data_IF_418529110837
#
_entry.id   IF_418529110837
#
_cell.length_a   1.000
_cell.length_b   1.000
_cell.length_c   1.000
_cell.angle_alpha   90.00
_cell.angle_beta   90.00
_cell.angle_gamma   90.00
#
_symmetry.space_group_name_H-M   'P 1'
#
loop_
_entity.id
_entity.type
_entity.pdbx_description
1 polymer ?
#
# COMPACT_ATOMS: atom_id res chain seq x y z
N UNK A 1 8.56 -11.18 -18.40
CA UNK A 1 9.14 -11.26 -16.87
C UNK A 1 10.35 -10.42 -16.87
N UNK A 2 10.89 -9.38 -16.46
CA UNK A 2 11.84 -8.76 -16.07
C UNK A 2 13.04 -10.29 -16.33
N UNK A 3 14.39 -9.55 -16.99
CA UNK A 3 15.04 -10.65 -16.88
C UNK A 3 16.13 -10.86 -15.87
N UNK A 4 16.72 -11.80 -15.79
CA UNK A 4 17.25 -12.15 -14.53
C UNK A 4 18.42 -11.25 -14.59
N UNK A 5 19.34 -11.01 -13.74
CA UNK A 5 20.57 -9.82 -13.49
C UNK A 5 20.09 -8.71 -13.64
N UNK A 6 19.13 -7.89 -14.42
CA UNK A 6 18.37 -6.78 -14.65
C UNK A 6 17.56 -6.02 -13.45
N UNK A 7 17.44 -6.70 -12.09
CA UNK A 7 16.75 -6.44 -11.36
C UNK A 7 16.99 -4.64 -10.52
N UNK A 8 18.74 -4.97 -9.87
CA UNK A 8 19.46 -3.38 -9.86
C UNK A 8 18.96 -2.74 -10.35
N UNK A 9 19.39 -3.09 -12.43
CA UNK A 9 19.05 -1.52 -13.07
C UNK A 9 17.72 -1.51 -13.41
N UNK A 10 16.61 -2.21 -13.11
CA UNK A 10 15.23 -1.82 -13.06
C UNK A 10 15.24 -0.74 -11.65
N UNK A 11 15.60 -0.63 -10.28
CA UNK A 11 15.54 -0.40 -9.07
C UNK A 11 15.78 1.04 -9.36
N UNK A 12 17.31 1.05 -10.17
CA UNK A 12 18.07 2.07 -10.49
C UNK A 12 17.32 3.09 -10.93
N UNK A 13 16.47 2.07 -12.12
CA UNK A 13 16.08 3.16 -13.54
C UNK A 13 14.22 3.62 -12.73
N UNK A 14 13.91 2.97 -11.76
CA UNK A 14 12.87 3.35 -11.13
C UNK A 14 13.10 4.86 -10.38
N UNK A 15 14.11 4.74 -9.32
CA UNK A 15 14.73 5.71 -8.28
C UNK A 15 15.11 7.13 -9.14
N UNK A 16 15.71 6.58 -10.51
CA UNK A 16 15.92 7.76 -11.29
C UNK A 16 15.26 8.25 -12.15
N UNK A 17 14.29 7.39 -12.66
CA UNK A 17 13.05 8.34 -13.38
C UNK A 17 12.53 9.08 -12.57
N UNK A 18 11.91 8.59 -11.26
CA UNK A 18 11.50 9.68 -9.80
C UNK A 18 11.72 11.02 -9.80
N UNK A 19 13.05 10.39 -9.27
CA UNK A 19 14.12 11.76 -9.18
C UNK A 19 14.52 12.99 -10.02
N UNK A 20 14.18 12.68 -11.46
CA UNK A 20 14.80 13.59 -12.55
C UNK A 20 13.19 13.67 -13.24
N UNK A 21 12.12 12.99 -13.36
CA UNK A 21 11.05 13.36 -13.92
C UNK A 21 9.84 13.33 -13.62
N UNK A 22 9.87 13.08 -12.35
CA UNK A 22 8.61 13.00 -11.49
C UNK A 22 8.55 14.80 -11.03
N UNK A 23 9.77 15.39 -10.24
CA UNK A 23 9.79 16.52 -9.63
C UNK A 23 9.75 17.56 -10.41
N UNK A 24 9.48 17.39 -11.43
CA UNK A 24 9.54 18.67 -12.44
C UNK A 24 8.38 19.02 -13.64
N UNK A 25 7.23 19.64 -13.24
CA UNK A 25 6.04 19.71 -15.03
C UNK A 25 6.90 19.90 -15.49
N UNK A 26 7.84 20.54 -16.22
CA UNK A 26 7.98 20.41 -17.48
C UNK A 26 9.93 20.84 -17.20
N UNK A 27 10.30 21.04 -18.96
CA UNK A 27 11.52 21.38 -18.89
C UNK A 27 11.77 22.86 -18.47
N UNK A 28 11.38 23.62 -19.00
CA UNK A 28 10.86 25.40 -18.42
C UNK A 28 10.96 25.42 -17.14
N UNK A 29 10.29 24.50 -16.17
CA UNK A 29 10.39 24.51 -14.25
C UNK A 29 11.62 24.69 -14.04
N UNK A 30 12.47 23.34 -15.00
CA UNK A 30 14.00 22.48 -14.31
C UNK A 30 14.81 23.94 -14.77
N UNK A 31 14.48 24.79 -15.82
CA UNK A 31 15.64 25.67 -15.82
C UNK A 31 15.26 27.37 -15.29
N UNK A 32 14.07 27.48 -14.98
CA UNK A 32 13.78 28.61 -14.48
C UNK A 32 13.58 28.74 -12.97
N UNK A 33 13.49 27.84 -11.99
CA UNK A 33 13.17 27.33 -10.91
C UNK A 33 14.17 26.43 -10.35
N UNK A 34 15.26 26.27 -10.52
CA UNK A 34 15.82 24.72 -9.64
C UNK A 34 15.90 24.51 -8.42
N UNK A 35 15.87 25.50 -7.73
CA UNK A 35 15.25 25.35 -6.02
C UNK A 35 14.70 24.67 -5.99
N UNK A 36 12.82 24.69 -6.23
CA UNK A 36 11.72 23.75 -5.95
C UNK A 36 12.18 22.77 -6.61
N UNK A 37 13.13 22.16 -7.33
CA UNK A 37 12.86 20.50 -7.95
C UNK A 37 14.17 20.01 -7.02
N UNK A 38 14.41 20.90 -6.26
CA UNK A 38 15.73 20.46 -5.79
C UNK A 38 15.22 20.05 -4.00
N UNK A 39 14.21 20.99 -3.86
CA UNK A 39 13.44 20.73 -2.80
C UNK A 39 12.37 19.66 -3.05
N UNK A 40 12.16 19.17 -3.54
CA UNK A 40 10.89 18.24 -4.06
C UNK A 40 11.64 16.33 -4.24
N UNK A 41 13.10 16.78 -4.49
CA UNK A 41 13.89 15.70 -4.84
C UNK A 41 14.36 15.40 -3.30
N UNK A 42 14.64 16.40 -2.70
CA UNK A 42 15.14 16.13 -1.12
C UNK A 42 13.84 15.42 -0.02
N UNK A 43 12.57 15.78 -0.69
CA UNK A 43 11.46 15.10 -0.08
C UNK A 43 11.45 13.72 -0.58
N UNK A 44 11.39 13.71 -2.10
CA UNK A 44 10.99 12.33 -2.67
C UNK A 44 12.60 11.34 -2.21
N UNK A 45 13.80 11.77 -1.84
CA UNK A 45 14.54 10.98 -0.96
C UNK A 45 14.58 10.82 0.24
N UNK A 46 14.13 11.57 1.13
CA UNK A 46 13.71 11.39 2.66
C UNK A 46 12.51 10.29 2.87
N UNK A 47 11.21 10.16 2.10
CA UNK A 47 10.94 9.69 1.44
C UNK A 47 10.92 7.78 1.08
N UNK A 48 12.31 7.85 0.58
CA UNK A 48 12.60 6.55 0.30
C UNK A 48 13.74 5.93 1.40
N UNK A 49 14.69 7.28 2.41
CA UNK A 49 15.09 6.60 3.63
C UNK A 49 13.74 6.13 4.42
N UNK A 50 12.71 6.48 4.52
CA UNK A 50 11.64 6.60 5.83
C UNK A 50 10.96 4.96 5.57
N UNK A 51 11.22 4.60 3.66
CA UNK A 51 10.79 3.79 3.80
C UNK A 51 11.95 2.71 3.97
N UNK A 52 13.33 2.55 4.26
CA UNK A 52 13.79 1.51 4.52
C UNK A 52 14.24 1.27 5.97
N UNK A 53 13.57 2.74 6.41
CA UNK A 53 13.64 2.31 8.02
C UNK A 53 12.31 2.00 9.00
N UNK A 54 10.81 1.68 8.00
CA UNK A 54 10.15 0.94 8.24
C UNK A 54 10.46 -0.34 8.75
N UNK A 55 10.59 -0.92 9.90
CA UNK A 55 10.52 -2.11 10.90
C UNK A 55 9.39 -2.65 11.45
N UNK A 56 9.13 -3.97 11.22
CA UNK A 56 7.61 -4.93 12.08
C UNK A 56 8.37 -4.47 13.45
N UNK A 57 7.14 -4.09 14.33
CA UNK A 57 7.78 -4.30 16.18
C UNK A 57 6.62 -5.40 16.61
N UNK A 58 7.66 -6.76 16.68
CA UNK A 58 7.03 -7.34 17.27
C UNK A 58 6.10 -7.67 18.52
N UNK A 59 6.60 -6.16 19.26
CA UNK A 59 6.46 -5.89 20.44
C UNK A 59 5.42 -4.81 20.55
N UNK A 60 4.72 -4.29 19.46
CA UNK A 60 3.58 -3.24 19.33
C UNK A 60 2.21 -3.88 20.67
N UNK A 61 1.64 -2.36 20.82
CA UNK A 61 0.70 -2.47 21.91
C UNK A 61 -0.43 -2.53 21.32
N UNK A 62 -1.84 -2.47 22.09
CA UNK A 62 -2.53 -2.88 21.24
C UNK A 62 -3.13 -1.85 20.54
N UNK A 63 -2.91 -0.49 21.56
CA UNK A 63 -3.36 0.69 21.11
C UNK A 63 -3.07 1.30 19.37
N UNK A 64 -0.82 0.92 19.89
CA UNK A 64 -0.45 1.32 18.45
C UNK A 64 -0.69 0.55 17.51
N UNK A 65 -1.02 -0.57 17.88
CA UNK A 65 -1.53 -1.45 16.50
C UNK A 65 -2.96 -1.30 15.61
N UNK A 66 -3.62 -0.99 16.88
CA UNK A 66 -5.17 -0.06 16.61
C UNK A 66 -4.81 1.15 15.64
N UNK A 67 -4.24 1.64 15.77
CA UNK A 67 -3.89 3.44 15.76
C UNK A 67 -3.19 3.23 14.10
N UNK A 68 -2.68 2.39 13.60
CA UNK A 68 -2.01 1.82 12.28
C UNK A 68 -3.48 1.55 11.75
N UNK A 69 -4.40 0.51 12.29
CA UNK A 69 -5.65 -0.46 11.45
C UNK A 69 -6.48 0.48 11.38
N UNK A 70 -6.98 1.13 12.07
CA UNK A 70 -8.32 1.44 12.30
C UNK A 70 -9.07 2.57 10.53
N UNK A 71 -7.90 3.04 10.04
CA UNK A 71 -8.31 4.03 9.20
C UNK A 71 -8.10 3.71 7.85
N UNK A 72 -7.55 2.64 8.06
CA UNK A 72 -7.08 1.57 6.43
C UNK A 72 -8.39 1.56 5.59
N UNK A 73 -9.34 1.12 5.95
CA UNK A 73 -10.69 1.06 4.95
C UNK A 73 -11.20 2.10 4.79
N UNK A 74 -10.90 3.48 5.28
CA UNK A 74 -11.02 4.69 4.30
C UNK A 74 -10.21 4.65 3.13
N UNK A 75 -9.14 4.10 2.89
CA UNK A 75 -8.39 4.53 1.75
C UNK A 75 -9.17 3.39 0.44
N UNK A 76 -9.83 2.66 0.83
CA UNK A 76 -10.81 1.72 -0.21
C UNK A 76 -11.16 2.69 -1.67
N UNK A 77 -10.43 2.67 -2.57
CA UNK A 77 -11.36 2.92 -3.94
C UNK A 77 -11.38 5.01 -3.41
N UNK A 78 -10.25 5.53 -2.42
CA UNK A 78 -10.27 7.07 -2.07
C UNK A 78 -8.92 7.29 -3.06
N UNK A 79 -9.32 8.47 -3.18
CA UNK A 79 -7.53 9.70 -3.08
C UNK A 79 -7.04 9.58 -1.77
N UNK A 80 -5.78 9.03 -1.76
CA UNK A 80 -5.34 8.71 -0.55
C UNK A 80 -4.73 10.32 -0.04
N UNK A 81 -4.95 11.74 -0.30
CA UNK A 81 -5.10 12.94 -0.25
C UNK A 81 -6.13 13.53 0.85
N UNK A 82 -6.79 12.69 0.32
CA UNK A 82 -8.63 13.72 0.67
C UNK A 82 -9.10 12.18 2.07
N UNK A 83 -8.34 11.58 2.44
CA UNK A 83 -8.28 10.79 4.13
C UNK A 83 -7.30 10.90 4.52
N UNK A 84 -5.95 11.55 4.14
CA UNK A 84 -4.74 11.46 4.79
C UNK A 84 -4.84 13.25 5.84
N UNK A 85 -5.73 14.22 4.92
CA UNK A 85 -6.19 15.47 5.00
C UNK A 85 -7.08 15.10 6.87
N UNK A 86 -7.84 13.96 7.16
CA UNK A 86 -9.00 13.77 8.06
C UNK A 86 -8.16 12.58 8.73
N UNK A 87 -7.48 12.19 8.81
CA UNK A 87 -7.14 10.77 9.36
C UNK A 87 -6.90 10.96 10.68
N UNK A 88 -6.09 12.22 10.74
CA UNK A 88 -5.55 12.17 12.61
C UNK A 88 -6.73 13.05 13.38
N UNK A 89 -7.79 13.67 12.62
CA UNK A 89 -8.79 14.21 13.43
C UNK A 89 -9.44 12.85 13.75
N UNK A 90 -9.98 11.75 12.95
CA UNK A 90 -10.90 10.89 12.63
C UNK A 90 -10.71 10.16 13.87
N UNK A 91 -8.91 9.63 14.03
CA UNK A 91 -8.44 8.95 14.81
C UNK A 91 -8.81 9.27 16.50
N UNK A 92 -8.46 10.97 16.33
CA UNK A 92 -8.08 11.70 17.77
C UNK A 92 -9.58 11.71 18.25
N UNK A 93 -10.29 11.71 17.31
CA UNK A 93 -12.01 12.23 17.91
C UNK A 93 -13.22 11.21 18.02
N UNK A 94 -12.70 10.06 17.28
CA UNK A 94 -13.60 9.13 17.21
C UNK A 94 -13.56 7.57 16.86
N UNK A 95 -11.79 6.95 16.49
CA UNK A 95 -11.75 6.37 15.88
C UNK A 95 -10.93 5.24 16.73
N UNK A 96 -9.89 6.40 17.59
CA UNK A 96 -8.86 5.90 18.27
C UNK A 96 -8.72 5.52 19.72
N UNK A 97 -9.95 5.52 19.85
CA UNK A 97 -10.11 3.95 21.16
C UNK A 97 -11.27 2.90 21.11
N UNK A 98 -10.43 2.47 20.79
CA UNK A 98 -11.04 0.61 19.73
C UNK A 98 -12.00 0.23 21.12
N UNK A 99 -11.90 0.30 22.46
CA UNK A 99 -13.27 -0.20 23.14
C UNK A 99 -14.33 0.59 23.28
N UNK A 100 -14.20 1.78 23.00
CA UNK A 100 -15.74 2.45 22.80
C UNK A 100 -16.58 2.64 21.72
N UNK A 101 -15.61 1.74 20.70
CA UNK A 101 -16.27 1.32 19.66
C UNK A 101 -16.83 0.29 19.42
N UNK A 102 -17.09 -0.67 20.59
CA UNK A 102 -17.71 -1.94 20.60
C UNK A 102 -19.21 -1.25 21.37
N UNK A 103 -19.66 -0.10 21.56
CA UNK A 103 -20.64 0.67 22.65
C UNK A 103 -21.67 0.08 21.11
N UNK A 104 -22.96 -0.15 21.51
CA UNK A 104 -24.10 0.09 20.58
C UNK A 104 -24.67 1.23 20.02
N UNK A 105 -23.97 2.46 20.82
CA UNK A 105 -23.77 3.60 19.87
C UNK A 105 -23.53 3.69 18.74
N UNK A 106 -22.66 2.57 18.26
CA UNK A 106 -21.77 2.98 17.32
C UNK A 106 -22.13 1.79 16.23
N UNK A 107 -23.46 1.57 16.42
CA UNK A 107 -24.27 0.59 15.56
C UNK A 107 -24.72 1.59 14.40
N UNK A 108 -25.35 1.69 13.00
CA UNK A 108 -25.68 2.27 11.99
C UNK A 108 -27.08 2.71 12.67
N UNK A 109 -27.48 3.96 12.86
CA UNK A 109 -28.58 4.87 13.07
C UNK A 109 -28.31 5.40 14.52
N UNK A 110 -27.42 5.17 15.12
CA UNK A 110 -27.39 4.99 16.51
C UNK A 110 -26.52 6.81 16.35
N UNK A 111 -26.25 7.35 17.97
CA UNK A 111 -25.63 8.87 18.30
C UNK A 111 -24.66 8.66 17.52
N UNK A 112 -23.32 8.08 17.89
CA UNK A 112 -22.05 8.12 17.67
C UNK A 112 -22.25 7.48 16.18
N UNK A 113 -22.69 6.92 15.40
CA UNK A 113 -22.36 6.90 14.72
C UNK A 113 -22.76 7.75 13.38
N UNK A 114 -24.13 8.25 13.51
CA UNK A 114 -24.77 9.40 12.56
C UNK A 114 -23.91 10.98 12.84
N UNK A 115 -23.33 10.92 14.47
CA UNK A 115 -22.48 12.18 14.63
C UNK A 115 -20.93 12.03 13.88
N UNK A 116 -20.50 10.91 14.06
CA UNK A 116 -19.01 10.48 12.63
C UNK A 116 -19.64 10.98 11.14
N UNK A 117 -20.57 10.29 11.15
CA UNK A 117 -21.16 10.81 9.26
C UNK A 117 -21.67 12.15 9.08
N UNK A 118 -21.91 12.58 10.12
CA UNK A 118 -22.62 14.28 10.26
C UNK A 118 -21.46 15.22 10.31
N UNK A 119 -20.19 14.78 11.44
CA UNK A 119 -18.97 15.66 11.49
C UNK A 119 -18.16 15.97 10.08
N UNK A 120 -18.08 17.54 9.71
CA UNK A 120 -17.21 17.68 8.48
C UNK A 120 -15.87 17.72 8.46
N UNK A 121 -15.05 17.16 9.79
CA UNK A 121 -13.72 16.72 9.89
C UNK A 121 -13.89 15.48 9.86
N UNK A 122 -14.34 14.42 9.37
CA UNK A 122 -14.89 13.28 9.08
C UNK A 122 -14.61 12.99 7.71
N UNK A 123 -14.21 11.61 7.38
CA UNK A 123 -14.35 10.95 5.70
C UNK A 123 -15.31 10.53 5.96
N UNK A 124 -16.66 10.68 5.15
CA UNK A 124 -18.15 10.50 5.45
C UNK A 124 -17.95 9.30 4.94
N UNK A 125 -18.10 8.27 5.02
CA UNK A 125 -18.53 6.57 4.16
C UNK A 125 -18.79 5.42 5.32
N UNK A 126 -20.15 5.47 5.41
CA UNK A 126 -21.05 4.77 6.46
C UNK A 126 -20.39 3.22 5.94
N UNK A 127 -20.40 2.51 4.99
CA UNK A 127 -19.91 1.26 4.69
C UNK A 127 -18.34 1.31 5.43
N UNK A 128 -17.49 1.78 4.85
CA UNK A 128 -15.95 1.77 5.45
C UNK A 128 -16.05 2.15 7.02
N UNK A 129 -16.83 2.97 7.62
CA UNK A 129 -17.06 2.89 9.21
C UNK A 129 -17.38 1.67 9.66
N UNK A 130 -18.67 1.06 9.07
CA UNK A 130 -18.82 -0.24 9.76
C UNK A 130 -17.80 -1.24 9.52
N UNK A 131 -16.81 -1.11 8.70
CA UNK A 131 -15.68 -2.07 8.63
C UNK A 131 -15.22 -1.86 9.61
N UNK A 132 -14.57 -1.05 10.17
CA UNK A 132 -13.88 -0.20 10.70
C UNK A 132 -14.68 -0.78 12.50
N UNK A 133 -15.80 -0.68 12.97
CA UNK A 133 -16.61 -1.17 14.02
C UNK A 133 -16.93 -2.21 14.56
N UNK A 134 -16.75 -3.33 13.37
CA UNK A 134 -16.90 -4.73 12.89
C UNK A 134 -15.40 -5.07 13.40
N UNK A 135 -14.40 -4.62 12.96
CA UNK A 135 -13.10 -4.78 13.06
C UNK A 135 -12.88 -4.65 14.77
N UNK A 136 -13.49 -4.02 15.34
CA UNK A 136 -12.86 -3.00 16.55
C UNK A 136 -13.94 -4.44 17.27
N UNK A 137 -15.32 -4.57 17.35
CA UNK A 137 -15.94 -5.85 18.06
C UNK A 137 -15.23 -7.25 17.71
N UNK A 138 -14.50 -7.55 16.24
CA UNK A 138 -13.65 -9.09 16.33
C UNK A 138 -12.59 -8.83 16.99
N UNK A 139 -11.81 -7.56 17.12
CA UNK A 139 -11.00 -7.58 18.37
C UNK A 139 -11.24 -8.08 19.99
N UNK A 140 -12.45 -7.27 19.71
CA UNK A 140 -12.75 -7.52 21.55
C UNK A 140 -13.12 -8.76 21.90
N UNK A 141 -14.00 -9.27 20.80
CA UNK A 141 -14.23 -10.87 21.18
C UNK A 141 -13.43 -11.97 21.31
N UNK A 142 -11.55 -11.72 19.72
CA UNK A 142 -10.65 -12.58 20.39
C UNK A 142 -9.52 -12.46 21.30
N UNK A 143 -9.66 -11.02 22.35
CA UNK A 143 -9.10 -10.99 23.25
C UNK A 143 -9.59 -11.44 24.55
N UNK A 144 -11.33 -11.70 24.90
CA UNK A 144 -11.44 -12.28 25.72
C UNK A 144 -11.51 -13.33 26.10
N UNK A 145 -10.77 -13.81 25.19
CA UNK A 145 -10.26 -15.53 25.06
C UNK A 145 -8.50 -15.01 25.28
N UNK A 146 -7.65 -14.45 24.60
CA UNK A 146 -6.72 -13.93 24.63
C UNK A 146 -5.63 -12.99 25.28
N UNK A 147 -6.92 -12.94 26.52
CA UNK A 147 -6.31 -11.77 27.48
C UNK A 147 -5.35 -10.86 27.65
N UNK A 148 -3.97 -12.00 27.81
CA UNK A 148 -2.78 -11.71 28.59
C UNK A 148 -1.58 -11.24 27.10
N UNK A 149 -2.57 -11.66 25.83
CA UNK A 149 -1.28 -11.47 24.94
C UNK A 149 -1.92 -10.21 24.06
N UNK A 150 -0.76 -9.68 23.46
CA UNK A 150 -1.47 -8.38 22.80
C UNK A 150 -2.05 -9.06 21.34
N UNK A 151 -2.61 -8.25 20.32
CA UNK A 151 -2.99 -8.41 18.88
C UNK A 151 -2.17 -8.68 18.51
N UNK A 152 -0.83 -8.71 17.82
CA UNK A 152 0.67 -8.83 17.45
C UNK A 152 0.92 -9.92 17.91
N UNK A 153 1.31 -10.28 19.37
CA UNK A 153 1.52 -11.53 19.84
C UNK A 153 0.70 -12.90 18.91
N UNK A 154 -0.85 -12.53 19.49
CA UNK A 154 -1.41 -13.31 19.16
C UNK A 154 -1.50 -13.39 17.32
N UNK A 155 -1.75 -13.01 16.37
CA UNK A 155 -1.17 -12.85 15.29
C UNK A 155 0.08 -13.82 14.94
N UNK A 156 1.24 -13.24 15.51
CA UNK A 156 2.76 -14.18 15.11
C UNK A 156 2.78 -15.45 15.99
N UNK A 157 1.75 -15.81 16.57
CA UNK A 157 1.85 -17.45 16.95
C UNK A 157 2.61 -18.26 16.44
N UNK A 158 4.03 -19.05 16.70
CA UNK A 158 4.22 -19.95 15.98
C UNK A 158 4.80 -19.26 14.38
N UNK A 159 5.08 -18.23 14.47
CA UNK A 159 5.68 -17.60 13.32
C UNK A 159 7.15 -16.95 14.17
N UNK A 160 8.54 -17.55 13.69
CA UNK A 160 9.79 -17.12 14.18
C UNK A 160 10.29 -16.57 12.73
N UNK A 161 9.99 -16.03 11.72
CA UNK A 161 10.42 -15.44 10.88
C UNK A 161 9.68 -14.54 9.35
N UNK A 162 9.72 -13.08 9.64
CA UNK A 162 8.69 -12.91 8.60
C UNK A 162 9.26 -12.35 7.10
N UNK A 163 10.74 -12.97 7.13
CA UNK A 163 11.36 -12.60 6.09
C UNK A 163 11.26 -13.65 4.91
N UNK A 164 10.04 -14.73 4.89
CA UNK A 164 9.81 -15.51 3.70
C UNK A 164 8.33 -15.52 4.19
N UNK A 165 7.40 -16.15 2.90
CA UNK A 165 6.42 -16.17 1.76
C UNK A 165 5.37 -16.63 2.74
N UNK A 166 5.71 -17.88 3.51
CA UNK A 166 4.49 -19.30 3.75
C UNK A 166 4.39 -18.36 5.32
N UNK A 167 5.41 -17.70 6.34
CA UNK A 167 5.00 -16.63 7.29
C UNK A 167 4.40 -15.85 7.17
N UNK A 168 4.54 -14.82 6.07
CA UNK A 168 3.67 -13.11 5.76
C UNK A 168 2.46 -14.11 5.27
N UNK A 169 2.13 -15.18 4.49
CA UNK A 169 1.03 -15.74 4.31
C UNK A 169 0.10 -16.04 6.05
N UNK A 170 1.09 -16.70 6.63
CA UNK A 170 -0.05 -17.08 7.82
C UNK A 170 0.04 -15.59 8.97
N UNK A 171 0.62 -14.57 8.61
CA UNK A 171 0.49 -13.31 9.28
C UNK A 171 -0.94 -12.77 8.34
N UNK A 172 -0.65 -12.67 7.16
CA UNK A 172 -1.98 -11.90 6.30
C UNK A 172 -2.87 -12.59 7.12
N UNK A 173 -3.42 -13.90 6.59
CA UNK A 173 -4.83 -14.94 7.36
C UNK A 173 -5.03 -14.68 8.64
N UNK A 174 -4.27 -14.67 9.46
CA UNK A 174 -4.61 -14.16 11.19
C UNK A 174 -5.20 -12.76 10.93
N UNK A 175 -4.31 -12.03 10.45
CA UNK A 175 -5.22 -10.37 10.44
C UNK A 175 -6.49 -10.31 9.81
N UNK A 176 -6.15 -10.87 8.75
CA UNK A 176 -7.66 -10.58 8.15
C UNK A 176 -8.38 -11.29 8.70
N UNK A 177 -8.45 -12.50 9.67
CA UNK A 177 -9.47 -13.59 10.08
C UNK A 177 -9.68 -12.09 11.46
N UNK A 178 -8.79 -11.49 12.26
CA UNK A 178 -9.04 -10.49 13.14
C UNK A 178 -9.69 -9.51 12.99
N UNK A 179 -9.25 -9.28 11.50
CA UNK A 179 -9.84 -7.30 11.38
C UNK A 179 -11.12 -7.47 10.54
N UNK A 180 -11.23 -8.54 9.71
CA UNK A 180 -12.09 -8.84 8.84
C UNK A 180 -12.24 -7.84 7.32
N UNK A 181 -11.22 -7.38 7.18
CA UNK A 181 -10.58 -6.13 6.31
C UNK A 181 -10.79 -7.15 4.68
N UNK A 182 -11.21 -6.28 3.57
CA UNK A 182 -10.77 -6.91 1.91
C UNK A 182 -9.03 -7.22 1.79
N UNK A 183 -8.70 -8.37 1.07
CA UNK A 183 -7.37 -8.69 0.73
C UNK A 183 -6.46 -7.17 0.66
N UNK A 184 -6.72 -6.32 -0.05
CA UNK A 184 -6.09 -5.08 -0.15
C UNK A 184 -5.75 -4.13 0.43
N UNK A 185 -6.70 -4.18 1.26
CA UNK A 185 -6.93 -3.81 2.80
C UNK A 185 -5.78 -3.91 3.98
N UNK A 186 -5.75 -5.51 4.21
CA UNK A 186 -5.11 -6.36 4.97
C UNK A 186 -3.92 -6.30 4.35
N UNK A 187 -3.40 -6.69 3.35
CA UNK A 187 -1.90 -5.70 2.89
C UNK A 187 -1.40 -4.25 3.13
N UNK A 188 -2.62 -3.45 2.91
CA UNK A 188 -2.47 -1.97 3.51
C UNK A 188 -2.36 -1.88 4.81
N UNK A 189 -2.54 -2.76 5.58
CA UNK A 189 -2.34 -2.45 7.03
C UNK A 189 -0.87 -3.44 7.36
N UNK A 190 -0.37 -4.04 6.48
CA UNK A 190 0.70 -5.02 6.78
C UNK A 190 1.98 -4.12 6.54
N UNK A 191 1.78 -3.45 5.57
CA UNK A 191 2.32 -2.05 4.74
C UNK A 191 3.25 -1.34 5.91
N UNK A 192 1.83 -0.69 6.39
CA UNK A 192 2.02 0.16 7.75
C UNK A 192 2.27 -0.54 9.11
N UNK A 193 2.26 -1.63 9.30
CA UNK A 193 3.17 -2.41 10.51
C UNK A 193 4.60 -2.19 10.21
N UNK A 194 5.07 -2.27 8.63
CA UNK A 194 6.56 -2.45 8.78
C UNK A 194 6.67 -4.20 8.13
N UNK A 195 6.03 -4.37 8.14
CA UNK A 195 6.19 -5.89 6.85
C UNK A 195 6.68 -5.79 5.50
N UNK A 196 7.51 -6.60 5.17
CA UNK A 196 8.30 -6.89 3.83
C UNK A 196 6.99 -7.41 2.94
N UNK A 197 6.25 -6.95 2.69
CA UNK A 197 5.39 -6.74 1.55
C UNK A 197 5.18 -5.32 1.08
N UNK A 198 4.56 -5.77 -0.75
CA UNK A 198 3.81 -4.48 -1.41
C UNK A 198 2.31 -4.47 -1.26
N UNK A 199 1.55 -3.54 -1.30
CA UNK A 199 0.30 -3.56 -1.18
C UNK A 199 -0.33 -3.48 -2.48
N UNK A 200 -1.09 -4.56 -3.26
CA UNK A 200 -1.32 -5.12 -4.40
C UNK A 200 -2.45 -4.28 -5.00
N UNK A 201 -2.50 -2.67 -4.83
CA UNK A 201 -3.51 -1.84 -5.38
C UNK A 201 -3.29 -1.58 -6.58
N UNK A 202 -4.84 -0.90 -6.92
CA UNK A 202 -4.53 -0.97 -8.87
C UNK A 202 -3.54 -0.08 -9.50
N UNK A 203 -2.68 0.63 -8.48
CA UNK A 203 -1.93 1.45 -8.69
C UNK A 203 -0.72 0.61 -8.77
N UNK A 204 0.11 -0.16 -7.80
CA UNK A 204 1.22 -1.08 -7.98
C UNK A 204 0.76 -2.24 -8.67
N UNK A 205 -0.58 -2.68 -8.86
CA UNK A 205 -1.15 -3.79 -10.03
C UNK A 205 -0.54 -3.79 -11.30
N UNK A 206 -1.31 -2.33 -11.54
CA UNK A 206 -1.16 -2.21 -13.35
C UNK A 206 0.66 -1.65 -13.30
N UNK A 207 0.72 -1.21 -12.75
CA UNK A 207 2.59 -0.91 -12.81
C UNK A 207 3.75 -1.61 -12.99
N UNK A 208 3.44 -2.87 -12.18
CA UNK A 208 3.88 -4.09 -11.66
C UNK A 208 3.91 -4.98 -13.10
N UNK A 209 2.38 -5.33 -13.81
CA UNK A 209 2.49 -5.78 -14.96
C UNK A 209 2.69 -5.09 -15.96
N UNK A 210 2.75 -3.63 -16.44
CA UNK A 210 3.08 -2.46 -17.25
C UNK A 210 4.79 -2.93 -17.34
N UNK A 211 5.34 -2.87 -16.51
CA UNK A 211 6.92 -3.23 -16.40
C UNK A 211 7.53 -4.72 -16.70
N UNK A 212 6.58 -5.17 -16.34
CA UNK A 212 6.62 -6.99 -16.29
C UNK A 212 7.56 -7.81 -15.69
N UNK A 213 7.23 -6.87 -14.18
CA UNK A 213 7.39 -7.84 -12.99
C UNK A 213 6.88 -8.90 -12.77
N UNK A 214 5.64 -9.62 -13.17
CA UNK A 214 4.71 -10.13 -13.23
C UNK A 214 4.10 -10.28 -14.34
N UNK A 215 4.12 -11.57 -15.00
CA UNK A 215 3.52 -11.81 -16.30
C UNK A 215 2.38 -13.14 -16.21
N UNK A 216 2.56 -13.54 -15.15
CA UNK A 216 1.44 -14.65 -15.01
C UNK A 216 1.54 -15.48 -13.29
N UNK A 217 0.31 -15.73 -12.63
CA UNK A 217 -0.06 -16.00 -11.76
C UNK A 217 -0.33 -17.75 -11.56
N UNK A 218 -0.45 -18.34 -10.91
CA UNK A 218 -0.90 -20.04 -10.41
C UNK A 218 -1.89 -19.93 -9.01
N UNK A 219 -3.21 -20.40 -9.76
CA UNK A 219 -3.99 -20.80 -8.63
C UNK A 219 -4.50 -22.36 -9.04
N UNK A 220 -4.13 -23.08 -7.95
CA UNK A 220 -4.46 -25.03 -7.68
C UNK A 220 -3.17 -25.30 -9.12
N UNK A 221 -3.39 -25.61 -10.08
CA UNK A 221 -2.80 -26.50 -11.02
C UNK A 221 -2.86 -25.73 -12.22
N UNK A 222 -3.64 -24.39 -12.16
CA UNK A 222 -3.88 -23.98 -13.13
C UNK A 222 -2.93 -22.71 -13.39
N UNK A 223 -2.29 -21.99 -14.75
CA UNK A 223 -1.39 -20.56 -14.61
C UNK A 223 -2.21 -20.19 -15.44
N UNK A 224 -2.13 -18.61 -15.29
CA UNK A 224 -3.17 -17.54 -15.46
C UNK A 224 -2.17 -16.56 -16.32
N UNK A 225 -1.99 -16.52 -17.61
CA UNK A 225 -1.01 -15.20 -17.64
C UNK A 225 -1.91 -14.25 -17.99
N UNK A 226 -1.09 -12.94 -17.79
CA UNK A 226 -1.46 -11.48 -17.75
C UNK A 226 -1.06 -10.97 -18.70
N UNK A 227 -1.90 -9.77 -19.07
CA UNK A 227 -1.95 -9.51 -20.30
C UNK A 227 -0.68 -8.09 -20.30
N UNK A 228 -0.19 -7.40 -20.86
CA UNK A 228 1.21 -6.54 -21.48
C UNK A 228 0.95 -5.77 -20.16
N UNK A 229 -0.10 -5.13 -20.14
CA UNK A 229 -1.32 -3.77 -19.74
C UNK A 229 -2.86 -4.56 -18.95
N UNK A 230 -3.24 -3.25 -18.39
CA UNK A 230 -4.60 -3.78 -17.66
C UNK A 230 -4.87 -2.47 -17.55
N UNK A 231 -6.37 -1.94 -17.24
CA UNK A 231 -7.36 -1.06 -16.55
C UNK A 231 -7.48 -0.86 -15.52
N UNK A 232 -7.21 0.26 -14.47
CA UNK A 232 -7.50 0.59 -13.13
C UNK A 232 -8.44 -0.56 -12.67
N UNK A 233 -9.82 -0.75 -13.41
CA UNK A 233 -10.72 -2.28 -12.85
C UNK A 233 -9.91 -3.40 -12.92
N UNK A 234 -9.76 -3.39 -13.96
CA UNK A 234 -9.03 -5.04 -14.19
C UNK A 234 -7.62 -5.38 -12.93
N UNK A 235 -7.10 -4.10 -12.58
CA UNK A 235 -5.84 -4.18 -11.60
C UNK A 235 -6.72 -4.21 -10.30
N UNK A 236 -7.91 -3.72 -10.23
CA UNK A 236 -8.49 -4.01 -9.19
C UNK A 236 -8.95 -5.08 -8.59
N UNK A 237 -9.66 -5.52 -9.54
CA UNK A 237 -10.15 -7.04 -9.82
C UNK A 237 -9.29 -8.15 -9.26
N UNK A 238 -7.80 -8.04 -10.14
CA UNK A 238 -6.60 -9.08 -9.87
C UNK A 238 -6.46 -8.87 -8.40
N UNK A 239 -5.87 -7.03 -7.81
CA UNK A 239 -5.63 -7.00 -6.53
C UNK A 239 -6.39 -7.64 -5.71
N UNK A 240 -7.63 -8.44 -5.69
CA UNK A 240 -8.74 -8.59 -4.57
C UNK A 240 -8.60 -10.31 -4.54
N UNK A 241 -7.46 -11.30 -5.42
CA UNK A 241 -7.58 -12.64 -5.97
C UNK A 241 -5.73 -12.79 -5.41
N UNK A 242 -6.11 -13.31 -4.01
CA UNK A 242 -5.32 -14.00 -3.16
C UNK A 242 -3.95 -15.00 -3.88
N UNK A 243 -4.50 -15.72 -4.81
CA UNK A 243 -3.17 -16.04 -5.27
C UNK A 243 -2.35 -15.26 -6.52
N UNK A 244 -2.94 -14.57 -6.72
CA UNK A 244 -2.34 -13.15 -7.93
C UNK A 244 -1.34 -12.51 -6.58
N UNK A 245 -1.43 -12.06 -5.47
CA UNK A 245 -1.32 -11.02 -4.57
C UNK A 245 0.22 -12.10 -4.11
N UNK A 246 0.34 -13.34 -3.93
CA UNK A 246 1.49 -14.11 -3.30
C UNK A 246 2.31 -14.21 -4.41
N UNK A 247 2.14 -14.33 -5.46
CA UNK A 247 2.82 -14.47 -6.81
C UNK A 247 3.52 -12.82 -6.82
N UNK A 248 2.93 -11.87 -6.93
CA UNK A 248 3.23 -10.88 -7.15
C UNK A 248 4.48 -10.37 -5.86
N UNK A 249 4.12 -10.72 -4.61
CA UNK A 249 5.00 -10.83 -3.32
C UNK A 249 6.30 -11.38 -3.79
N UNK A 250 6.29 -12.62 -4.41
CA UNK A 250 7.53 -13.09 -4.66
C UNK A 250 8.05 -12.94 -5.57
N UNK A 251 7.74 -12.42 -6.34
CA UNK A 251 8.03 -11.84 -8.01
C UNK A 251 9.05 -10.17 -7.02
N UNK A 252 8.20 -9.33 -6.45
CA UNK A 252 8.62 -8.48 -6.09
C UNK A 252 9.70 -9.03 -5.05
N UNK A 253 9.81 -9.49 -3.99
CA UNK A 253 10.69 -9.97 -3.09
C UNK A 253 11.76 -10.17 -3.96
N UNK A 254 11.81 -11.39 -5.03
CA UNK A 254 12.76 -11.61 -5.89
C UNK A 254 13.98 -10.22 -6.07
N UNK A 255 12.95 -9.12 -6.87
CA UNK A 255 13.23 -8.09 -7.37
C UNK A 255 14.58 -6.94 -6.51
N UNK A 256 13.94 -7.01 -4.69
CA UNK A 256 14.04 -6.25 -3.72
C UNK A 256 15.35 -7.03 -3.10
N UNK A 257 15.60 -8.04 -3.36
CA UNK A 257 16.62 -9.08 -2.63
C UNK A 257 17.58 -8.73 -3.54
N UNK A 258 17.38 -8.97 -4.90
CA UNK A 258 19.03 -9.00 -5.79
C UNK A 258 19.33 -7.25 -6.23
N UNK A 259 18.27 -6.49 -6.26
CA UNK A 259 18.54 -5.52 -6.22
C UNK A 259 19.63 -4.63 -4.62
N UNK A 260 19.28 -5.07 -3.46
CA UNK A 260 19.36 -4.74 -2.27
C UNK A 260 18.72 -3.23 -1.59
N UNK A 261 17.24 -3.84 -2.18
CA UNK A 261 16.57 -2.70 -1.07
C UNK A 261 15.33 -3.15 -0.55
N UNK A 262 14.73 -2.42 0.43
CA UNK A 262 13.75 -2.99 1.04
C UNK A 262 12.05 -3.31 0.05
N UNK A 263 11.43 -4.14 0.59
CA UNK A 263 10.01 -4.39 -0.60
C UNK A 263 8.92 -3.30 -0.06
N UNK A 264 9.36 -2.08 0.92
CA UNK A 264 8.79 -1.22 1.43
C UNK A 264 9.13 -0.02 0.16
N UNK A 265 10.46 0.24 -0.04
CA UNK A 265 11.15 1.02 -1.03
C UNK A 265 10.67 0.63 -2.62
N UNK A 266 10.77 -0.88 -2.79
CA UNK A 266 9.92 -1.03 -3.96
C UNK A 266 8.47 -0.56 -4.41
N UNK A 267 7.67 -1.20 -3.22
CA UNK A 267 6.65 -0.49 -3.23
C UNK A 267 6.29 0.92 -3.43
N UNK A 268 6.53 1.66 -2.50
CA UNK A 268 6.67 2.73 -2.82
C UNK A 268 7.26 3.44 -4.66
N UNK A 269 8.37 3.18 -4.70
CA UNK A 269 8.63 3.20 -6.32
C UNK A 269 7.66 2.93 -7.06
N UNK A 270 7.08 1.58 -6.67
CA UNK A 270 5.59 1.23 -8.04
C UNK A 270 4.62 2.51 -7.61
N UNK A 271 4.31 2.44 -6.49
CA UNK A 271 3.12 3.31 -6.59
C UNK A 271 3.46 4.71 -6.79
N UNK A 272 5.08 5.66 -6.66
CA UNK A 272 4.98 6.92 -7.24
C UNK A 272 5.22 7.03 -8.46
N UNK A 273 5.38 5.87 -9.26
CA UNK A 273 5.80 5.80 -10.96
C UNK A 273 4.11 5.76 -11.51
N UNK A 274 3.28 5.60 -10.82
CA UNK A 274 1.72 5.73 -11.45
C UNK A 274 0.63 6.48 -10.58
N UNK A 275 0.83 6.61 -9.39
CA UNK A 275 -0.10 7.75 -8.65
C UNK A 275 -0.43 9.11 -9.06
N UNK A 276 -0.97 9.42 -8.93
CA UNK A 276 -1.71 11.29 -9.59
C UNK A 276 -0.36 11.90 -8.63
N UNK A 277 -0.41 13.39 -9.11
CA UNK A 277 0.66 13.69 -8.38
C UNK A 277 0.22 14.26 -7.03
N UNK A 278 0.85 14.79 -6.57
CA UNK A 278 1.76 15.25 -5.19
C UNK A 278 2.59 15.80 -4.62
N UNK A 279 2.05 17.11 -4.90
CA UNK A 279 3.57 18.51 -4.48
C UNK A 279 4.11 18.52 -3.52
N UNK A 280 3.09 18.10 -2.55
CA UNK A 280 3.36 18.04 -0.72
C UNK A 280 4.49 17.08 -0.73
N UNK A 281 4.30 16.01 -1.37
CA UNK A 281 5.29 15.00 -0.81
C UNK A 281 6.42 14.89 -1.85
N UNK A 282 7.03 15.81 -2.91
CA UNK A 282 7.82 16.35 -3.92
C UNK A 282 7.48 15.82 -5.16
N UNK A 283 6.63 15.18 -5.31
CA UNK A 283 6.12 14.71 -6.71
C UNK A 283 5.15 15.16 -7.23
N UNK A 284 5.48 15.47 -8.75
CA UNK A 284 4.36 16.76 -9.63
C UNK A 284 3.92 16.25 -10.51
N UNK A 285 3.94 14.82 -11.06
CA UNK A 285 3.86 14.10 -12.70
C UNK A 285 4.07 12.72 -12.10
N UNK A 286 2.72 12.37 -12.17
CA UNK A 286 2.14 10.80 -13.28
C UNK A 286 3.39 10.19 -13.89
N UNK A 287 3.82 9.00 -14.64
CA UNK A 287 4.81 8.58 -15.36
C UNK A 287 4.13 7.48 -15.89
N UNK A 288 3.25 6.63 -15.32
CA UNK A 288 2.89 5.13 -15.48
C UNK A 288 1.20 5.67 -15.29
N UNK A 289 1.12 6.42 -16.38
CA UNK A 289 -0.70 6.45 -16.29
C UNK A 289 -1.40 5.05 -17.04
N UNK A 290 -2.63 5.25 -16.38
CA UNK A 290 -3.32 3.92 -17.39
C UNK A 290 -3.61 4.72 -18.68
N UNK A 291 -4.26 5.90 -18.97
CA UNK A 291 -4.13 6.61 -20.13
C UNK A 291 -2.81 7.54 -20.48
N UNK A 292 -2.23 7.42 -21.46
CA UNK A 292 -1.29 8.29 -22.33
C UNK A 292 0.02 7.83 -21.11
N UNK A 293 0.84 7.47 -20.65
CA UNK A 293 1.78 6.91 -20.20
C UNK A 293 2.99 7.65 -20.57
N UNK A 294 3.78 8.19 -20.16
CA UNK A 294 4.98 9.67 -20.50
C UNK A 294 6.09 8.56 -20.22
N UNK A 295 6.06 7.32 -21.41
CA UNK A 295 7.01 6.10 -21.49
C UNK A 295 8.46 6.67 -22.17
N UNK A 296 8.42 7.78 -22.65
CA UNK A 296 9.13 8.71 -23.45
C UNK A 296 10.31 9.38 -22.20
N UNK A 297 10.12 10.07 -21.42
CA UNK A 297 10.80 10.37 -20.20
C UNK A 297 10.91 9.14 -19.19
N UNK A 298 10.18 7.83 -19.11
CA UNK A 298 10.64 6.67 -18.36
C UNK A 298 11.94 6.36 -18.57
N UNK A 299 12.65 5.91 -17.34
CA UNK A 299 14.32 5.06 -17.65
C UNK A 299 14.20 3.64 -17.51
N UNK A 300 12.93 3.48 -17.36
CA UNK A 300 12.15 1.71 -17.33
C UNK A 300 12.22 1.79 -18.26
N UNK A 301 11.74 2.19 -19.62
CA UNK A 301 11.53 2.00 -21.44
C UNK A 301 12.18 0.73 -22.00
N UNK A 302 13.47 0.90 -21.29
CA UNK A 302 13.88 -0.30 -21.92
C UNK A 302 13.78 -1.38 -21.70
N UNK A 303 13.26 -1.93 -20.64
CA UNK A 303 13.33 -3.07 -20.00
C UNK A 303 11.72 -3.36 -19.36
N UNK A 304 10.58 -2.61 -19.67
CA UNK A 304 9.28 -2.34 -19.46
C UNK A 304 8.52 -3.29 -20.80
N UNK A 305 7.82 -4.25 -20.46
CA UNK A 305 6.78 -4.91 -21.13
C UNK A 305 5.59 -4.17 -22.16
N UNK A 306 5.44 -2.88 -21.47
CA UNK A 306 4.57 -2.05 -22.36
C UNK A 306 5.26 -1.20 -22.52
N UNK A 307 6.33 -0.20 -22.57
CA UNK A 307 7.25 0.84 -22.89
C UNK A 307 8.29 0.78 -24.19
N UNK A 308 8.52 -0.65 -23.77
CA UNK A 308 9.74 -1.33 -24.86
C UNK A 308 9.35 -0.71 -26.26
N UNK A 309 8.16 -1.29 -26.80
CA UNK A 309 7.48 -1.07 -28.07
C UNK A 309 6.46 0.18 -28.68
N UNK A 310 6.87 1.17 -27.87
CA UNK A 310 6.56 2.44 -27.68
C UNK A 310 7.70 3.36 -28.12
#
# INVERSE_FOLDING_TARGET
>A
MIQHGKEKELVNALRKTLLTQATARSRREKEEIPEIIKERRQQLEAGFAEMDQLHFDPNMSDDAFWYVAATKPFYAGHVAAHVDARDGYMLTQYLGDREALTSSEWNPGRKLYEEFLDDEGCFRHADNLSKVINAANQISATKVHNSYKTIIEYICRDISDLNNTASLQSFHKRLNAVLQYGEVTTFHVMTELGLPVVKPDRVVVRVAIAIGIIDSYKSGSKTYPLPKTVTSDEATDLGAIPAFNWALQEACRRIADEAGVSMRLLDFLLVKLGQEPDEVNGFVRTICTESNPTCQLCKVKPMCNYGSRR
#
